data_IF_736718733241
#
_entry.id   IF_736718733241
#
_cell.length_a   1.000
_cell.length_b   1.000
_cell.length_c   1.000
_cell.angle_alpha   90.00
_cell.angle_beta   90.00
_cell.angle_gamma   90.00
#
_symmetry.space_group_name_H-M   'P 1'
#
loop_
_entity.id
_entity.type
_entity.pdbx_description
1 polymer ?
#
# COMPACT_ATOMS: atom_id res chain seq x y z
N UNK A 1 -4.53 -31.04 2.37
CA UNK A 1 -3.33 -30.97 1.27
C UNK A 1 -1.95 -31.19 2.33
N UNK A 2 -1.44 -32.16 1.34
CA UNK A 2 0.32 -32.56 2.53
C UNK A 2 0.93 -30.98 2.17
N UNK A 3 2.19 -31.02 3.28
CA UNK A 3 3.15 -29.97 3.41
C UNK A 3 3.76 -30.10 1.70
N UNK A 4 4.15 -31.21 1.30
CA UNK A 4 4.85 -30.85 -0.40
C UNK A 4 4.61 -30.22 -0.95
N UNK A 5 2.74 -30.52 -1.83
CA UNK A 5 1.85 -30.23 -2.26
C UNK A 5 1.97 -27.97 -1.84
N UNK A 6 1.44 -27.88 -0.47
CA UNK A 6 1.38 -26.42 0.04
C UNK A 6 3.04 -25.88 -0.56
N UNK A 7 4.42 -26.47 -0.31
CA UNK A 7 5.15 -25.86 -0.30
C UNK A 7 5.44 -25.44 -1.59
N UNK A 8 5.21 -26.51 -2.65
CA UNK A 8 5.26 -26.59 -4.05
C UNK A 8 4.47 -25.27 -4.86
N UNK A 9 3.41 -25.15 -4.34
CA UNK A 9 2.19 -23.97 -4.44
C UNK A 9 2.83 -22.67 -4.22
N UNK A 10 3.34 -22.64 -3.49
CA UNK A 10 4.00 -21.54 -2.67
C UNK A 10 4.63 -20.97 -3.17
N UNK A 11 5.55 -21.66 -3.65
CA UNK A 11 7.07 -21.65 -4.54
C UNK A 11 6.84 -21.19 -5.94
N UNK A 12 5.50 -21.57 -6.45
CA UNK A 12 5.15 -21.69 -7.90
C UNK A 12 4.40 -20.25 -7.83
N UNK A 13 3.80 -19.34 -7.03
CA UNK A 13 3.15 -18.46 -6.58
C UNK A 13 4.19 -17.12 -6.37
N UNK A 14 4.85 -17.16 -5.49
CA UNK A 14 6.00 -16.64 -5.62
C UNK A 14 6.83 -16.43 -6.61
N UNK A 15 6.84 -17.11 -7.46
CA UNK A 15 7.82 -17.53 -9.28
C UNK A 15 7.11 -16.16 -9.83
N UNK A 16 5.71 -16.81 -9.97
CA UNK A 16 4.17 -16.25 -10.48
C UNK A 16 4.76 -14.48 -10.17
N UNK A 17 4.21 -14.19 -8.85
CA UNK A 17 4.11 -12.75 -8.47
C UNK A 17 5.54 -12.07 -8.87
N UNK A 18 6.91 -12.72 -8.35
CA UNK A 18 7.99 -11.44 -9.22
C UNK A 18 8.31 -11.57 -10.88
N UNK A 19 7.86 -12.81 -11.18
CA UNK A 19 7.60 -12.61 -12.78
C UNK A 19 6.25 -11.64 -13.61
N UNK A 20 5.71 -11.68 -13.10
CA UNK A 20 4.20 -10.13 -12.74
C UNK A 20 4.86 -9.09 -12.72
N UNK A 21 5.70 -8.89 -11.69
CA UNK A 21 6.17 -7.85 -11.07
C UNK A 21 7.01 -7.09 -11.53
N UNK A 22 8.09 -7.80 -12.48
CA UNK A 22 9.48 -7.60 -13.06
C UNK A 22 9.19 -7.65 -14.57
N UNK A 23 8.01 -7.72 -14.88
CA UNK A 23 6.92 -7.52 -16.53
C UNK A 23 6.40 -6.02 -16.69
N UNK A 24 5.96 -5.07 -15.39
CA UNK A 24 5.62 -4.13 -15.27
C UNK A 24 7.03 -3.32 -16.14
N UNK A 25 5.96 -1.87 -16.26
CA UNK A 25 6.25 -1.20 -17.05
C UNK A 25 5.67 -0.09 -17.11
N UNK A 26 6.43 0.95 -16.91
CA UNK A 26 6.31 2.46 -16.65
C UNK A 26 5.11 2.76 -18.00
N UNK A 27 4.49 3.86 -17.41
CA UNK A 27 3.75 5.01 -18.57
C UNK A 27 4.57 5.46 -20.05
N UNK A 28 4.24 4.20 -20.88
CA UNK A 28 5.08 4.76 -21.51
C UNK A 28 4.90 6.38 -22.57
N UNK A 29 6.00 6.81 -22.57
CA UNK A 29 6.95 8.40 -23.31
C UNK A 29 5.97 8.53 -24.33
N UNK A 30 5.80 7.80 -25.29
CA UNK A 30 4.96 8.08 -26.76
C UNK A 30 3.43 8.34 -26.51
N UNK A 31 3.03 8.12 -25.24
CA UNK A 31 1.50 8.28 -24.28
C UNK A 31 1.19 8.94 -23.63
N UNK A 32 2.93 10.08 -22.87
CA UNK A 32 2.29 10.73 -22.11
C UNK A 32 1.70 12.02 -22.58
N UNK A 33 1.79 12.37 -23.69
CA UNK A 33 1.16 13.55 -24.37
C UNK A 33 -0.35 13.27 -25.00
N UNK A 34 -0.72 11.87 -24.82
CA UNK A 34 -2.36 11.63 -25.20
C UNK A 34 -3.06 12.19 -23.76
N UNK A 35 -4.24 12.39 -24.29
CA UNK A 35 -5.27 12.41 -23.42
C UNK A 35 -5.36 11.83 -21.73
N UNK A 36 -5.36 10.36 -22.42
CA UNK A 36 -5.44 8.88 -21.37
C UNK A 36 -4.11 9.25 -19.99
N UNK A 37 -2.98 9.49 -20.49
CA UNK A 37 -2.01 9.92 -19.26
C UNK A 37 -2.85 11.34 -18.88
N UNK A 38 -3.25 12.32 -19.04
CA UNK A 38 -3.72 13.57 -18.68
C UNK A 38 -4.51 12.73 -17.47
N UNK A 39 -5.64 12.21 -18.03
CA UNK A 39 -6.72 11.82 -17.55
C UNK A 39 -6.39 10.87 -15.87
N UNK A 40 -5.44 10.47 -16.41
CA UNK A 40 -5.09 9.41 -15.02
C UNK A 40 -3.96 10.45 -13.92
N UNK A 41 -3.32 11.46 -14.59
CA UNK A 41 -2.76 12.49 -13.94
C UNK A 41 -3.85 12.68 -13.05
N UNK A 42 -4.83 13.56 -13.98
CA UNK A 42 -5.48 14.13 -13.08
C UNK A 42 -6.55 13.43 -11.72
N UNK A 43 -6.64 12.38 -12.31
CA UNK A 43 -7.28 11.21 -11.24
C UNK A 43 -6.77 11.43 -10.08
N UNK A 44 -5.13 10.52 -10.11
CA UNK A 44 -4.38 10.59 -9.43
C UNK A 44 -4.08 11.89 -8.30
N UNK A 45 -3.78 13.42 -9.36
CA UNK A 45 -4.08 14.53 -8.31
C UNK A 45 -4.94 14.82 -7.34
N UNK A 46 -6.31 14.77 -8.06
CA UNK A 46 -7.71 14.53 -7.24
C UNK A 46 -7.72 13.13 -5.67
N UNK A 47 -7.43 11.88 -6.35
CA UNK A 47 -7.27 11.72 -4.94
C UNK A 47 -6.48 11.33 -3.98
N UNK A 48 -5.14 12.09 -4.70
CA UNK A 48 -3.95 12.64 -3.45
C UNK A 48 -4.61 13.29 -2.52
N UNK A 49 -5.21 14.43 -3.36
CA UNK A 49 -5.64 15.74 -2.82
C UNK A 49 -6.70 15.40 -1.46
N UNK A 50 -7.54 13.85 -1.17
CA UNK A 50 -8.22 14.03 -0.42
C UNK A 50 -7.46 13.96 1.06
N UNK A 51 -8.27 14.24 2.23
CA UNK A 51 -7.27 14.44 3.54
C UNK A 51 -7.26 12.76 3.88
N UNK A 52 -8.27 12.01 3.63
CA UNK A 52 -7.80 10.42 3.93
C UNK A 52 -7.01 9.85 3.20
N UNK A 53 -6.35 10.06 2.28
CA UNK A 53 -5.08 9.68 0.86
C UNK A 53 -3.80 10.30 1.85
N UNK A 54 -3.70 11.27 2.31
CA UNK A 54 -2.83 12.30 2.97
C UNK A 54 -2.68 11.70 4.37
N UNK A 55 -3.89 11.37 5.34
CA UNK A 55 -3.25 10.92 6.32
C UNK A 55 -3.24 9.25 5.78
N UNK A 56 -3.90 8.15 5.61
CA UNK A 56 -3.40 7.23 5.19
C UNK A 56 -1.66 6.87 5.15
N UNK A 57 -1.42 7.95 4.18
CA UNK A 57 0.49 8.03 3.80
C UNK A 57 0.79 8.75 4.94
N UNK A 58 0.53 9.86 5.89
CA UNK A 58 1.11 10.14 6.72
C UNK A 58 1.42 9.41 8.08
N UNK A 59 0.36 8.27 7.74
CA UNK A 59 0.87 7.08 8.96
C UNK A 59 2.29 6.18 8.32
N UNK A 60 2.07 6.31 7.22
CA UNK A 60 3.22 4.89 7.09
C UNK A 60 4.13 5.71 6.90
N UNK A 61 4.29 7.11 6.83
CA UNK A 61 5.38 8.10 6.99
C UNK A 61 5.86 7.99 8.05
N UNK A 62 4.77 7.99 9.43
CA UNK A 62 4.96 8.29 10.72
C UNK A 62 5.50 6.79 11.26
N UNK A 63 4.74 5.82 11.11
CA UNK A 63 5.82 4.53 10.77
C UNK A 63 4.56 3.33 11.32
N UNK A 64 4.01 3.67 12.55
CA UNK A 64 2.86 3.02 12.94
C UNK A 64 0.99 4.08 12.55
N UNK A 65 0.11 2.78 12.41
CA UNK A 65 -1.14 3.58 12.01
C UNK A 65 -1.32 3.96 13.60
N UNK A 66 -2.35 5.17 13.48
CA UNK A 66 -2.98 5.62 15.08
C UNK A 66 -4.06 4.31 15.31
N UNK A 67 -4.39 4.62 16.74
CA UNK A 67 -4.58 3.12 17.52
C UNK A 67 -6.32 3.59 17.09
N UNK A 68 -6.91 4.34 16.23
CA UNK A 68 -8.52 4.22 15.94
C UNK A 68 -8.30 3.63 14.76
N UNK A 69 -7.53 3.81 13.77
CA UNK A 69 -7.13 3.14 12.71
C UNK A 69 -6.47 1.21 12.38
N UNK A 70 -5.82 1.28 13.47
CA UNK A 70 -5.45 -0.37 13.86
C UNK A 70 -7.00 -0.73 14.27
N UNK A 71 -7.82 -0.58 15.32
CA UNK A 71 -8.66 -1.01 15.58
C UNK A 71 -9.61 -0.87 15.15
N UNK A 72 -10.02 -0.10 13.86
CA UNK A 72 -11.09 -0.14 12.54
C UNK A 72 -10.74 -0.78 11.64
N UNK A 73 -11.51 -1.65 11.89
CA UNK A 73 -10.81 -2.71 11.07
C UNK A 73 -12.38 -3.69 11.34
N UNK A 74 -12.81 -4.39 10.32
CA UNK A 74 -13.89 -5.03 10.15
C UNK A 74 -13.06 -6.78 10.60
N UNK A 75 -12.34 -6.82 11.01
CA UNK A 75 -10.90 -7.86 11.45
C UNK A 75 -9.69 -7.03 11.64
N UNK A 76 -9.61 -6.77 13.44
CA UNK A 76 -8.22 -6.17 13.93
C UNK A 76 -7.64 -7.80 14.03
N UNK A 77 -6.53 -6.96 13.96
CA UNK A 77 -5.21 -7.67 13.61
C UNK A 77 -4.19 -7.66 15.43
N UNK A 78 -4.83 -6.48 16.01
CA UNK A 78 -4.43 -6.21 17.25
C UNK A 78 -6.26 -6.23 18.11
N UNK A 79 -5.66 -7.02 19.66
CA UNK A 79 -6.66 -7.58 19.88
C UNK A 79 -5.27 -7.27 21.59
N UNK A 80 -6.23 -7.76 22.86
CA UNK A 80 -6.30 -7.54 23.76
C UNK A 80 -5.75 -6.47 24.13
N UNK A 81 -4.77 -6.37 25.45
CA UNK A 81 -3.82 -5.12 26.08
C UNK A 81 -2.80 -4.47 24.99
N UNK A 82 -3.09 -4.31 23.46
CA UNK A 82 -1.78 -4.35 22.38
C UNK A 82 -1.41 -2.77 22.93
N UNK A 83 -0.17 -2.22 23.01
CA UNK A 83 0.04 -0.64 23.32
C UNK A 83 0.37 -0.16 22.43
N UNK A 84 -0.65 -0.37 20.87
CA UNK A 84 -0.78 0.87 19.88
C UNK A 84 -2.15 1.47 20.81
N UNK A 85 -2.69 1.02 21.85
CA UNK A 85 -3.40 2.28 22.24
C UNK A 85 -2.99 3.32 22.91
N UNK A 86 -1.47 3.29 22.83
CA UNK A 86 -1.15 4.72 23.30
C UNK A 86 -0.42 5.72 22.54
N UNK A 87 -0.69 5.33 21.18
CA UNK A 87 -0.52 6.21 19.89
C UNK A 87 -1.86 6.62 19.43
N UNK A 88 -2.33 7.68 19.91
CA UNK A 88 -3.98 8.00 19.52
C UNK A 88 -3.90 8.90 17.88
N UNK A 89 -2.39 9.56 17.99
CA UNK A 89 -2.18 11.02 16.92
C UNK A 89 -0.71 10.45 16.82
N UNK A 90 -0.41 11.40 15.18
CA UNK A 90 0.07 10.77 14.54
C UNK A 90 1.40 11.78 14.90
N UNK A 91 2.91 11.72 15.02
CA UNK A 91 4.18 12.08 15.12
C UNK A 91 3.71 13.29 14.67
N UNK A 92 4.63 14.46 15.07
CA UNK A 92 5.19 15.65 14.34
C UNK A 92 5.84 15.53 13.46
N UNK A 93 5.09 16.50 12.15
CA UNK A 93 5.88 16.20 10.78
C UNK A 93 5.21 15.06 9.71
N UNK A 94 4.53 13.92 10.37
CA UNK A 94 4.35 13.19 9.85
C UNK A 94 3.01 13.49 8.23
N UNK A 95 2.19 14.29 8.85
CA UNK A 95 1.24 14.56 8.09
C UNK A 95 1.85 15.64 7.15
N UNK A 96 2.38 16.68 7.51
CA UNK A 96 3.42 17.42 6.70
C UNK A 96 4.61 17.11 5.49
N UNK A 97 5.08 16.16 6.05
CA UNK A 97 5.86 15.35 4.76
C UNK A 97 4.82 14.95 3.87
N UNK A 98 3.70 13.96 4.15
CA UNK A 98 2.81 13.40 3.23
C UNK A 98 2.42 14.43 2.37
N UNK A 99 2.06 15.54 2.62
CA UNK A 99 1.43 16.66 2.02
C UNK A 99 2.94 17.28 0.84
N UNK A 100 3.99 17.15 1.08
CA UNK A 100 5.34 17.90 0.56
C UNK A 100 5.30 16.79 -0.31
N UNK A 101 5.31 15.34 -0.23
CA UNK A 101 5.75 14.42 -1.17
C UNK A 101 4.01 13.97 -2.40
N UNK A 102 2.99 14.35 -1.66
CA UNK A 102 1.87 14.80 -2.86
C UNK A 102 2.11 15.45 -3.67
N UNK A 103 2.72 16.65 -3.27
CA UNK A 103 3.09 17.77 -4.14
C UNK A 103 4.56 17.58 -5.15
N UNK A 104 5.02 16.97 -4.51
CA UNK A 104 6.32 16.46 -5.79
C UNK A 104 6.80 15.29 -5.96
N UNK A 105 5.37 14.67 -5.96
CA UNK A 105 5.68 13.22 -6.34
C UNK A 105 5.96 12.79 -8.01
N UNK A 106 6.83 12.57 -8.66
CA UNK A 106 6.32 11.86 -9.98
C UNK A 106 6.32 10.67 -10.35
N UNK A 107 4.97 10.98 -11.05
CA UNK A 107 4.00 9.74 -11.14
C UNK A 107 4.60 8.41 -12.64
N UNK A 108 6.26 9.55 -13.02
CA UNK A 108 6.77 8.59 -14.12
C UNK A 108 7.23 7.29 -13.35
N UNK A 109 7.68 7.35 -11.58
CA UNK A 109 8.39 6.06 -11.36
C UNK A 109 7.68 5.10 -11.31
N UNK A 110 5.86 5.20 -11.63
CA UNK A 110 5.04 4.35 -11.25
C UNK A 110 5.01 3.37 -12.61
N UNK A 111 4.82 1.69 -11.68
CA UNK A 111 5.17 0.84 -13.21
C UNK A 111 3.48 -0.27 -12.94
N UNK A 112 2.80 -0.57 -14.30
CA UNK A 112 1.74 -1.03 -14.20
C UNK A 112 2.00 -2.33 -15.47
N UNK A 113 0.97 -3.14 -15.10
CA UNK A 113 0.83 -4.54 -16.16
C UNK A 113 0.52 -4.04 -17.80
N UNK A 114 1.50 -4.24 -18.49
CA UNK A 114 1.18 -4.04 -19.76
C UNK A 114 -0.10 -3.96 -20.84
N UNK A 115 -0.69 -5.04 -19.98
CA UNK A 115 -2.10 -5.54 -20.14
C UNK A 115 -3.13 -4.37 -19.54
N UNK A 116 -2.71 -3.99 -18.54
CA UNK A 116 -3.78 -2.75 -17.88
C UNK A 116 -3.49 -1.39 -18.82
N UNK A 117 -2.27 -1.10 -18.95
CA UNK A 117 -2.21 0.09 -20.07
C UNK A 117 -2.52 -0.10 -21.68
N UNK A 118 -2.34 -1.08 -21.89
CA UNK A 118 -3.06 -1.36 -23.28
C UNK A 118 -4.78 -0.93 -23.22
N UNK A 119 -5.22 -2.15 -22.39
CA UNK A 119 -6.72 -1.73 -22.18
C UNK A 119 -7.34 -0.53 -22.00
N UNK A 120 -6.51 0.49 -20.70
CA UNK A 120 -6.95 1.72 -20.49
C UNK A 120 -6.55 2.12 -22.42
N UNK A 121 -5.39 2.22 -23.08
CA UNK A 121 -4.91 3.02 -23.78
C UNK A 121 -6.12 3.33 -24.97
N UNK A 122 -6.19 1.50 -25.19
CA UNK A 122 -7.29 1.22 -26.27
C UNK A 122 -8.77 1.68 -26.03
N UNK A 123 -9.25 1.76 -25.04
CA UNK A 123 -10.46 2.32 -24.78
C UNK A 123 -10.91 3.48 -24.79
N UNK A 124 -12.31 4.05 -25.13
CA UNK A 124 -12.77 5.36 -25.38
C UNK A 124 -12.64 6.53 -23.98
N UNK A 125 -12.03 7.34 -23.95
CA UNK A 125 -12.32 8.21 -22.66
C UNK A 125 -14.19 8.28 -22.59
N UNK A 126 -14.23 7.90 -20.86
CA UNK A 126 -15.70 8.09 -20.83
C UNK A 126 -16.66 7.06 -20.98
N UNK A 127 -16.26 6.18 -21.39
CA UNK A 127 -16.68 4.51 -21.37
C UNK A 127 -16.65 3.83 -20.05
N UNK A 128 -17.79 3.06 -20.02
CA UNK A 128 -17.71 1.71 -18.90
C UNK A 128 -16.07 1.34 -18.69
N UNK A 129 -15.79 0.78 -19.95
CA UNK A 129 -14.51 0.36 -19.90
C UNK A 129 -13.72 1.06 -19.62
N UNK A 130 -13.25 2.36 -20.42
CA UNK A 130 -12.13 3.22 -19.60
C UNK A 130 -12.28 3.58 -18.52
N UNK A 131 -13.30 3.86 -17.63
CA UNK A 131 -13.32 4.24 -16.41
C UNK A 131 -13.13 2.84 -15.33
N UNK A 132 -13.44 1.83 -15.57
CA UNK A 132 -12.93 0.74 -14.71
C UNK A 132 -11.35 0.60 -14.79
N UNK A 133 -10.91 1.12 -16.47
CA UNK A 133 -9.58 0.77 -16.67
C UNK A 133 -8.07 1.71 -15.56
N UNK A 134 -9.35 3.20 -15.89
CA UNK A 134 -8.75 4.06 -15.09
C UNK A 134 -8.73 3.86 -13.25
N UNK A 135 -10.12 3.37 -12.89
CA UNK A 135 -9.79 2.77 -11.10
C UNK A 135 -9.04 1.79 -11.51
N UNK A 136 -8.74 1.11 -11.62
CA UNK A 136 -7.92 -0.24 -12.04
C UNK A 136 -6.68 0.67 -11.75
N UNK A 137 -5.69 1.73 -12.58
CA UNK A 137 -4.63 2.07 -12.78
C UNK A 137 -4.26 3.08 -11.32
N UNK A 138 -5.48 3.52 -10.71
CA UNK A 138 -5.48 4.54 -9.57
C UNK A 138 -5.15 3.71 -8.35
N UNK A 139 -5.88 2.67 -8.71
CA UNK A 139 -5.48 1.53 -7.57
C UNK A 139 -4.07 1.07 -7.23
N UNK A 140 -3.83 0.25 -8.69
CA UNK A 140 -2.09 0.14 -8.75
C UNK A 140 -1.24 1.29 -7.65
N UNK A 141 -1.71 2.64 -8.60
CA UNK A 141 -0.72 3.75 -8.49
C UNK A 141 -0.76 3.68 -6.90
N UNK A 142 -1.98 3.80 -5.93
CA UNK A 142 -1.86 4.22 -4.47
C UNK A 142 -1.46 3.13 -3.99
N UNK A 143 -1.29 1.39 -4.46
CA UNK A 143 -0.76 0.54 -3.87
C UNK A 143 1.29 0.81 -3.96
N UNK A 144 1.36 1.37 -5.07
CA UNK A 144 2.84 1.58 -5.36
C UNK A 144 3.41 2.59 -4.25
N UNK A 145 2.82 3.64 -4.29
CA UNK A 145 2.79 4.98 -3.32
C UNK A 145 3.20 4.47 -1.93
N UNK A 146 2.02 3.80 -1.49
CA UNK A 146 2.46 3.22 -0.31
C UNK A 146 3.70 2.12 -0.28
N UNK A 147 3.76 1.56 -1.25
CA UNK A 147 5.38 0.37 -0.94
C UNK A 147 6.27 1.65 -1.39
N UNK A 148 6.44 2.51 -1.73
CA UNK A 148 7.70 3.37 -2.27
C UNK A 148 7.89 3.93 -0.95
N UNK A 149 6.94 4.72 -0.46
CA UNK A 149 6.95 5.25 1.19
C UNK A 149 7.34 4.71 2.30
N UNK A 150 6.83 3.02 2.56
CA UNK A 150 7.30 2.10 3.26
C UNK A 150 8.77 1.72 3.27
N UNK A 151 9.26 1.60 1.73
CA UNK A 151 10.70 1.18 2.05
C UNK A 151 11.59 2.64 1.70
N UNK A 152 11.60 3.79 1.48
CA UNK A 152 12.02 4.82 2.12
C UNK A 152 12.60 4.95 3.62
N UNK A 153 11.91 4.22 4.29
CA UNK A 153 11.90 4.38 5.91
C UNK A 153 12.47 5.39 6.54
N UNK A 154 11.21 6.25 6.07
CA UNK A 154 11.92 8.15 6.57
C UNK A 154 10.93 8.23 7.97
N UNK A 155 10.65 6.93 8.75
CA UNK A 155 9.80 6.99 10.08
C UNK A 155 10.17 7.84 10.82
N UNK A 156 9.11 8.08 11.31
CA UNK A 156 9.23 9.68 12.35
C UNK A 156 8.97 9.48 13.67
N UNK A 157 8.42 7.93 13.81
CA UNK A 157 8.05 7.68 15.01
C UNK A 157 9.05 7.96 16.31
N UNK A 158 8.53 7.98 17.11
CA UNK A 158 10.21 8.40 18.61
C UNK A 158 9.87 7.41 19.06
N UNK A 159 8.63 6.63 19.21
CA UNK A 159 8.34 5.94 20.68
C UNK A 159 9.89 4.57 20.84
N UNK A 160 9.88 4.93 22.42
CA UNK A 160 10.82 3.94 22.71
C UNK A 160 10.56 2.37 23.73
N UNK A 161 11.37 1.09 23.89
CA UNK A 161 10.60 0.20 24.31
C UNK A 161 9.75 0.03 24.35
N UNK A 162 8.63 -0.16 25.07
CA UNK A 162 7.74 -1.01 24.35
C UNK A 162 6.44 0.07 23.59
N UNK A 163 6.89 1.05 22.96
CA UNK A 163 6.23 2.20 22.21
C UNK A 163 6.98 2.00 20.70
N UNK A 164 8.00 1.86 20.95
CA UNK A 164 8.62 1.82 19.93
C UNK A 164 8.21 1.08 18.17
N UNK A 165 8.68 0.84 17.15
CA UNK A 165 7.56 0.03 15.71
C UNK A 165 7.82 -1.26 16.09
N UNK A 166 9.39 -1.87 16.54
CA UNK A 166 9.32 -2.94 16.57
C UNK A 166 8.61 -3.67 18.00
N UNK A 167 8.66 -3.40 19.32
CA UNK A 167 8.20 -3.76 20.13
C UNK A 167 6.61 -3.65 20.08
N UNK A 168 5.90 -2.66 19.20
CA UNK A 168 4.54 -2.21 18.98
C UNK A 168 4.13 -3.69 17.89
N UNK A 169 5.01 -3.86 16.65
CA UNK A 169 5.41 -4.81 15.52
C UNK A 169 4.86 -6.28 16.29
N UNK A 170 5.95 -6.17 16.94
CA UNK A 170 5.81 -7.68 17.85
C UNK A 170 5.63 -8.05 19.09
N UNK A 171 5.00 -7.31 19.31
CA UNK A 171 3.72 -7.59 20.40
C UNK A 171 3.04 -8.97 20.36
N UNK A 172 2.79 -9.22 21.42
CA UNK A 172 1.91 -10.41 21.91
C UNK A 172 1.35 -10.82 22.85
N UNK A 173 -0.22 -10.97 22.80
CA UNK A 173 -0.43 -11.73 24.26
C UNK A 173 -0.29 -13.22 25.14
N UNK A 174 -0.24 -13.80 23.72
CA UNK A 174 -0.29 -15.17 24.18
C UNK A 174 1.62 -15.24 23.23
N UNK A 175 2.64 -16.24 24.21
CA UNK A 175 3.95 -16.57 22.89
C UNK A 175 3.64 -16.97 21.72
N UNK A 176 2.98 -17.78 21.96
CA UNK A 176 2.10 -18.30 20.40
C UNK A 176 1.83 -17.83 19.54
N UNK A 177 0.95 -16.25 20.01
CA UNK A 177 0.41 -15.61 18.31
C UNK A 177 1.67 -15.55 17.91
N UNK A 178 0.80 -15.27 16.20
CA UNK A 178 1.60 -14.94 15.27
C UNK A 178 1.56 -13.43 15.41
N UNK A 179 2.90 -13.18 14.79
CA UNK A 179 3.11 -11.43 14.40
C UNK A 179 3.17 -11.38 13.06
N UNK A 180 3.06 -10.36 13.02
CA UNK A 180 2.91 -9.69 10.98
C UNK A 180 4.39 -8.86 11.12
N UNK A 181 4.55 -8.88 9.88
CA UNK A 181 6.14 -8.12 9.63
C UNK A 181 5.59 -6.60 9.72
N UNK A 182 4.20 -5.94 9.65
CA UNK A 182 4.03 -4.82 9.97
C UNK A 182 2.42 -4.49 10.32
N UNK A 183 2.42 -3.20 11.03
CA UNK A 183 0.84 -3.27 11.23
C UNK A 183 -0.01 -2.46 10.12
N UNK A 184 0.72 -2.31 9.00
CA UNK A 184 0.12 -1.42 7.54
C UNK A 184 -0.04 -3.35 7.31
N UNK A 185 -0.84 -3.53 7.17
CA UNK A 185 -1.83 -5.17 7.09
C UNK A 185 -3.21 -4.72 6.42
N UNK A 186 -3.45 -5.26 5.30
CA UNK A 186 -5.25 -5.64 4.91
C UNK A 186 -5.52 -7.33 5.56
N UNK A 187 -6.52 -7.58 6.19
CA UNK A 187 -6.92 -8.95 6.80
C UNK A 187 -6.72 -9.93 5.83
N UNK A 188 -6.72 -9.76 4.40
CA UNK A 188 -7.02 -10.55 3.33
C UNK A 188 -5.49 -10.89 2.41
N UNK A 189 -4.62 -9.71 2.94
CA UNK A 189 -3.13 -9.85 2.13
C UNK A 189 -2.23 -9.86 3.32
N UNK A 190 -2.00 -11.11 3.81
CA UNK A 190 -1.10 -10.97 4.86
C UNK A 190 -0.16 -12.09 4.39
N UNK A 191 0.26 -12.31 3.41
CA UNK A 191 1.24 -13.57 2.64
C UNK A 191 2.70 -12.61 2.49
N UNK A 192 3.09 -11.92 2.82
CA UNK A 192 4.67 -11.53 2.92
C UNK A 192 5.62 -12.18 2.08
N UNK A 193 5.73 -13.72 2.08
CA UNK A 193 6.67 -14.62 1.43
C UNK A 193 6.20 -14.58 0.61
N UNK A 194 5.20 -14.61 -0.39
CA UNK A 194 5.01 -14.85 -1.90
C UNK A 194 4.58 -13.68 -1.91
N UNK A 195 5.06 -12.08 -1.63
CA UNK A 195 4.41 -11.36 -1.98
C UNK A 195 6.50 -10.41 -2.78
N UNK A 196 6.06 -10.39 -4.23
CA UNK A 196 7.93 -9.55 -4.38
C UNK A 196 8.36 -8.35 -3.72
N UNK A 197 8.01 -7.93 -3.43
CA UNK A 197 8.68 -6.95 -2.39
C UNK A 197 8.09 -6.99 -0.60
N UNK A 198 7.23 -8.01 -0.33
CA UNK A 198 7.11 -8.63 1.14
C UNK A 198 6.04 -7.40 1.77
N UNK A 199 6.20 -7.05 2.94
CA UNK A 199 5.62 -6.55 4.01
C UNK A 199 5.44 -5.06 3.26
N UNK A 200 6.52 -4.57 2.10
CA UNK A 200 6.05 -3.13 1.63
C UNK A 200 4.71 -3.36 0.98
N UNK A 201 4.56 -4.58 -0.03
CA UNK A 201 3.21 -5.03 -0.47
C UNK A 201 1.96 -4.78 0.10
N UNK A 202 1.95 -5.76 1.91
CA UNK A 202 1.35 -5.50 2.70
C UNK A 202 1.10 -4.04 3.10
N UNK A 203 1.99 -2.95 2.90
CA UNK A 203 1.63 -1.60 3.02
C UNK A 203 0.87 -0.75 2.41
N UNK A 204 1.26 -1.18 1.08
CA UNK A 204 0.35 -0.89 -0.37
C UNK A 204 -0.71 -1.10 -0.50
N UNK A 205 -1.50 -2.53 -0.16
CA UNK A 205 -2.36 -3.04 0.07
C UNK A 205 -3.40 -2.22 1.18
N UNK A 206 -2.46 -2.55 2.42
CA UNK A 206 -3.64 -1.50 3.40
C UNK A 206 -3.82 -0.26 3.17
N UNK A 207 -2.88 0.51 2.39
CA UNK A 207 -2.79 1.72 1.80
C UNK A 207 -4.06 2.03 0.79
N UNK A 208 -4.06 1.64 -0.18
CA UNK A 208 -5.08 1.41 -0.93
C UNK A 208 -6.47 0.86 -0.68
N UNK A 209 -6.66 -0.06 0.24
CA UNK A 209 -8.04 -0.49 0.84
C UNK A 209 -8.46 0.67 1.82
N UNK A 210 -7.88 0.99 2.67
CA UNK A 210 -7.99 2.72 3.21
C UNK A 210 -8.41 4.07 2.42
N UNK A 211 -7.76 3.94 0.99
CA UNK A 211 -8.31 4.92 0.50
C UNK A 211 -9.44 4.91 -0.29
N UNK A 212 -9.96 3.48 -0.50
CA UNK A 212 -10.61 3.22 -1.76
C UNK A 212 -11.87 2.61 -1.20
N UNK A 213 -11.49 1.72 -0.05
CA UNK A 213 -12.90 1.11 1.04
C UNK A 213 -12.88 -0.35 0.17
N UNK A 214 -11.98 -0.89 -0.55
CA UNK A 214 -11.92 -2.53 -1.58
C UNK A 214 -12.22 -3.73 -0.59
#
# INVERSE_FOLDING_TARGET
MDDETLKSLTEQMERRARLEYAARIPFPEALKSANHYKLFIRAMKNVLSTELAQFTYAQIIDGLPIEDVAWDRRIPAVYGNHPIEHHPDLCPGALERAREYKDQIDFSILSFSPNLINAYTQSAPGSKIFNTRLIELVAVALNEIGVILFQMDIRLHQGQGDLSIEAITNWKEDPDDETLPTMFHHPYYLHSDIYPLGAANMAGYWAEDRILGV
#
